data_IF_070647034909
#
_entry.id   IF_070647034909
#
_cell.length_a   1.000
_cell.length_b   1.000
_cell.length_c   1.000
_cell.angle_alpha   90.00
_cell.angle_beta   90.00
_cell.angle_gamma   90.00
#
_symmetry.space_group_name_H-M   'P 1'
#
loop_
_entity.id
_entity.type
_entity.pdbx_description
1 polymer ?
#
# COMPACT_ATOMS: atom_id res chain seq x y z
N UNK A 1 26.48 -10.48 -2.91
CA UNK A 1 24.97 -11.07 -3.37
C UNK A 1 24.33 -10.64 -1.66
N UNK A 2 23.66 -9.50 -1.94
CA UNK A 2 22.69 -8.78 -0.56
C UNK A 2 21.48 -8.94 -1.20
N UNK A 3 20.73 -9.67 -1.62
CA UNK A 3 19.54 -9.12 -2.24
C UNK A 3 18.55 -8.44 -0.92
N UNK A 4 18.43 -7.11 -1.04
CA UNK A 4 18.03 -6.17 -0.16
C UNK A 4 16.74 -6.44 0.40
N UNK A 5 16.46 -7.38 1.03
CA UNK A 5 14.72 -7.61 1.05
C UNK A 5 14.70 -6.39 1.55
N UNK A 6 13.70 -5.91 0.99
CA UNK A 6 12.68 -4.70 0.34
C UNK A 6 11.51 -4.54 1.09
N UNK A 7 11.86 -4.78 2.41
CA UNK A 7 10.72 -5.23 3.63
C UNK A 7 9.60 -3.77 3.32
N UNK A 8 8.21 -4.29 4.20
CA UNK A 8 7.32 -3.26 3.70
C UNK A 8 7.75 -1.82 3.70
N UNK A 9 8.16 -1.32 4.94
CA UNK A 9 8.79 -0.19 5.25
C UNK A 9 9.38 0.64 3.87
N UNK A 10 10.47 -0.24 3.57
CA UNK A 10 11.14 0.60 2.11
C UNK A 10 10.32 0.56 1.18
N UNK A 11 9.59 -0.48 0.78
CA UNK A 11 8.23 0.03 -0.20
C UNK A 11 7.42 1.00 0.14
N UNK A 12 6.98 1.35 1.04
CA UNK A 12 6.14 2.43 1.55
C UNK A 12 7.15 4.13 1.34
N UNK A 13 8.57 3.92 1.63
CA UNK A 13 9.49 4.81 1.34
C UNK A 13 9.35 5.03 -0.16
N UNK A 14 10.02 4.14 -1.00
CA UNK A 14 9.56 4.16 -2.11
C UNK A 14 8.34 4.57 -2.89
N UNK A 15 6.99 3.93 -2.53
CA UNK A 15 5.95 4.15 -3.09
C UNK A 15 6.10 5.91 -2.55
N UNK A 16 6.30 6.64 -1.81
CA UNK A 16 6.36 8.30 -1.05
C UNK A 16 6.73 8.71 -2.42
N UNK A 17 8.45 8.45 -2.51
CA UNK A 17 8.98 8.87 -3.56
C UNK A 17 8.60 8.75 -4.68
N UNK A 18 8.16 7.90 -5.22
CA UNK A 18 7.64 7.84 -6.62
C UNK A 18 6.14 8.35 -6.87
N UNK A 19 5.35 8.19 -6.29
CA UNK A 19 3.42 8.58 -5.92
C UNK A 19 3.55 10.12 -5.78
N UNK A 20 4.79 10.57 -4.52
CA UNK A 20 4.34 11.45 -3.52
C UNK A 20 2.96 11.16 -2.14
N UNK A 21 3.16 11.79 -1.47
CA UNK A 21 1.93 11.84 -0.45
C UNK A 21 0.37 10.93 -1.03
N UNK A 22 0.03 10.12 -0.38
CA UNK A 22 -1.55 9.85 -0.83
C UNK A 22 -2.41 10.79 -0.49
N UNK A 23 -2.27 11.92 0.50
CA UNK A 23 -3.15 12.94 0.42
C UNK A 23 -2.82 13.92 -0.75
N UNK A 24 -1.92 13.61 -1.45
CA UNK A 24 -1.40 14.95 -2.84
C UNK A 24 -2.39 14.27 -4.20
N UNK A 25 -3.25 13.12 -3.48
CA UNK A 25 -3.44 12.20 -4.47
C UNK A 25 -5.18 12.19 -4.50
N UNK A 26 -6.07 11.93 -5.19
CA UNK A 26 -7.69 11.43 -5.39
C UNK A 26 -7.43 10.16 -4.92
N UNK A 27 -8.67 9.66 -4.35
CA UNK A 27 -9.16 7.99 -4.06
C UNK A 27 -9.21 7.68 -5.11
N UNK A 28 -8.70 6.45 -5.40
CA UNK A 28 -8.74 5.29 -6.79
C UNK A 28 -10.12 5.19 -6.80
N UNK A 29 -11.33 4.85 -5.95
CA UNK A 29 -12.13 4.46 -5.79
C UNK A 29 -13.41 5.67 -5.60
N UNK A 30 -12.67 6.51 -5.48
CA UNK A 30 -14.46 7.92 -5.28
C UNK A 30 -13.35 8.78 -5.59
N UNK A 31 -14.16 10.39 -5.44
CA UNK A 31 -14.11 11.35 -5.70
C UNK A 31 -13.42 12.53 -4.24
N UNK A 32 -13.14 11.69 -3.59
CA UNK A 32 -12.69 11.97 -2.14
C UNK A 32 -10.62 12.18 -2.01
N UNK A 33 -9.98 13.16 -1.31
CA UNK A 33 -9.11 13.16 -1.11
C UNK A 33 -8.36 11.95 -0.29
N UNK A 34 -7.28 11.15 -0.92
CA UNK A 34 -6.64 9.87 -0.10
C UNK A 34 -6.00 10.47 0.68
N UNK A 35 -6.25 9.55 1.67
CA UNK A 35 -5.26 9.43 3.21
C UNK A 35 -4.24 8.92 3.13
N UNK A 36 -4.01 7.53 2.85
CA UNK A 36 -3.43 6.38 2.82
C UNK A 36 -3.47 5.82 1.86
N UNK A 37 -2.06 4.95 1.16
CA UNK A 37 -2.11 4.01 0.41
C UNK A 37 -2.62 2.61 0.63
N UNK A 38 -3.24 2.21 -0.18
CA UNK A 38 -4.05 0.57 0.28
C UNK A 38 -3.46 -0.43 -0.98
N UNK A 39 -2.55 -1.40 -0.55
CA UNK A 39 -2.41 -2.39 -1.68
C UNK A 39 -3.73 -3.53 -2.05
N UNK A 40 -3.32 -3.51 -3.69
CA UNK A 40 -5.11 -4.36 -3.94
C UNK A 40 -4.94 -5.56 -4.02
N UNK A 41 -3.74 -6.19 -3.63
CA UNK A 41 -3.93 -7.93 -3.32
C UNK A 41 -3.97 -8.58 -4.54
N UNK A 42 -4.08 -7.58 -5.90
CA UNK A 42 -4.12 -8.25 -7.18
C UNK A 42 -2.46 -8.73 -7.61
N UNK A 43 -1.47 -8.66 -7.07
CA UNK A 43 -0.13 -8.90 -7.34
C UNK A 43 -0.09 -10.60 -7.20
N UNK A 44 0.81 -11.68 -7.81
CA UNK A 44 0.70 -12.60 -7.67
C UNK A 44 2.25 -13.17 -7.13
N UNK A 45 2.72 -11.89 -7.43
CA UNK A 45 4.39 -12.15 -6.36
C UNK A 45 4.18 -11.91 -5.14
N UNK A 46 2.61 -11.27 -4.34
CA UNK A 46 2.53 -10.68 -3.27
C UNK A 46 3.46 -11.45 -1.99
N UNK A 47 4.24 -10.33 -1.16
CA UNK A 47 5.11 -11.06 -0.64
C UNK A 47 4.57 -10.73 1.22
N UNK A 48 5.12 -11.45 1.96
CA UNK A 48 4.46 -11.38 3.18
C UNK A 48 5.57 -10.98 3.92
N UNK A 49 5.71 -9.89 5.04
CA UNK A 49 6.37 -8.96 6.21
C UNK A 49 5.73 -8.46 7.58
N UNK A 50 6.87 -8.30 8.06
CA UNK A 50 5.95 -7.23 9.28
C UNK A 50 5.68 -6.05 8.90
N UNK A 51 4.84 -5.45 9.02
CA UNK A 51 4.53 -4.14 9.49
C UNK A 51 5.27 -3.52 10.68
N UNK A 52 5.24 -1.91 10.71
CA UNK A 52 5.50 -1.20 12.09
C UNK A 52 5.22 -2.06 13.13
N UNK A 53 3.71 -2.29 13.18
CA UNK A 53 2.74 -2.47 14.06
C UNK A 53 2.86 -4.05 14.71
N UNK A 54 4.67 -4.90 14.09
CA UNK A 54 4.54 -6.44 14.16
C UNK A 54 3.84 -7.22 14.06
N UNK A 55 2.81 -6.75 12.95
CA UNK A 55 1.24 -7.40 12.22
C UNK A 55 1.50 -8.11 11.11
N UNK A 56 1.85 -9.23 10.54
CA UNK A 56 1.91 -10.09 9.27
C UNK A 56 0.65 -8.91 8.41
N UNK A 57 1.62 -8.53 7.23
CA UNK A 57 0.90 -7.96 6.27
C UNK A 57 1.32 -8.53 5.02
N UNK A 58 0.50 -8.56 3.71
CA UNK A 58 1.38 -9.06 2.52
C UNK A 58 1.20 -7.61 1.94
N UNK A 59 2.18 -7.48 1.07
CA UNK A 59 2.95 -5.94 0.05
C UNK A 59 3.71 -6.54 -0.86
N UNK A 60 3.79 -5.55 -1.64
CA UNK A 60 4.13 -6.10 -3.19
C UNK A 60 5.54 -4.94 -3.09
N UNK A 61 6.32 -5.21 -4.16
CA UNK A 61 7.36 -4.26 -4.39
C UNK A 61 6.82 -3.59 -5.41
N UNK A 62 5.63 -3.95 -6.64
CA UNK A 62 5.58 -2.53 -7.32
C UNK A 62 4.17 -1.87 -6.63
N UNK A 63 4.86 -0.19 -7.12
CA UNK A 63 4.06 0.88 -6.49
C UNK A 63 2.68 0.69 -7.81
N UNK A 64 2.53 0.17 -8.83
CA UNK A 64 1.46 0.03 -9.42
C UNK A 64 0.86 -0.39 -8.99
N UNK A 65 0.66 -1.42 -7.62
CA UNK A 65 -0.44 -2.39 -7.08
C UNK A 65 -0.83 -1.09 -5.57
N UNK A 66 -0.24 -0.46 -5.58
CA UNK A 66 -0.58 0.57 -4.65
C UNK A 66 -1.91 1.63 -4.87
N UNK A 67 -2.92 2.10 -4.30
CA UNK A 67 -4.20 2.80 -4.62
C UNK A 67 -4.01 3.78 -3.77
N UNK A 68 -4.00 5.09 -3.84
CA UNK A 68 -4.33 5.96 -2.31
C UNK A 68 -6.08 6.10 -2.26
N UNK A 69 -6.36 5.97 -1.17
CA UNK A 69 -7.92 5.67 -0.93
C UNK A 69 -8.16 6.49 0.35
N UNK A 70 -9.31 6.88 0.24
CA UNK A 70 -9.80 7.99 1.51
C UNK A 70 -9.91 6.31 2.74
N UNK A 71 -10.23 7.36 3.78
CA UNK A 71 -10.34 6.35 4.95
C UNK A 71 -11.77 5.26 4.60
N UNK A 72 -12.59 5.96 4.19
CA UNK A 72 -14.24 5.53 3.99
C UNK A 72 -14.21 4.04 3.07
N UNK A 73 -13.13 4.18 2.25
CA UNK A 73 -13.13 3.35 0.88
C UNK A 73 -11.80 2.41 1.49
N UNK A 74 -10.66 2.77 1.85
CA UNK A 74 -9.64 2.18 2.67
C UNK A 74 -9.91 0.73 3.78
N UNK A 75 -10.90 1.39 4.62
CA UNK A 75 -12.04 0.40 5.41
C UNK A 75 -12.60 -0.83 4.60
N UNK A 76 -12.97 -0.17 3.49
CA UNK A 76 -14.28 -1.08 2.38
C UNK A 76 -13.13 -2.02 2.18
N UNK A 77 -12.05 -1.57 1.64
CA UNK A 77 -10.73 -2.43 1.56
C UNK A 77 -10.37 -3.39 1.96
N UNK A 78 -9.95 -2.80 3.49
CA UNK A 78 -9.59 -4.03 4.86
C UNK A 78 -10.78 -4.76 5.25
N UNK A 79 -11.85 -4.19 5.30
CA UNK A 79 -13.06 -5.27 5.37
C UNK A 79 -13.34 -6.15 4.49
N UNK A 80 -12.76 -6.08 3.31
CA UNK A 80 -13.22 -7.41 2.10
C UNK A 80 -11.97 -8.10 2.28
N UNK A 81 -10.80 -7.82 2.55
CA UNK A 81 -9.77 -8.70 2.61
C UNK A 81 -9.49 -9.34 3.98
N UNK A 82 -10.39 -8.98 4.74
CA UNK A 82 -10.45 -9.88 6.12
C UNK A 82 -11.45 -10.80 6.67
#
# INVERSE_FOLDING_TARGET
>A
MQDGEIGYRSVHSRLRAIKGTARGQECAECDKQAVDYSYDHGDPDELIGMTEKASIARYSLDPAHYQALCRSCHRKRDLAAA
#
